data_IF_871953026804
#
_entry.id   IF_871953026804
#
_cell.length_a   1.000
_cell.length_b   1.000
_cell.length_c   1.000
_cell.angle_alpha   90.00
_cell.angle_beta   90.00
_cell.angle_gamma   90.00
#
_symmetry.space_group_name_H-M   'P 1'
#
loop_
_entity.id
_entity.type
_entity.pdbx_description
1 polymer ?
2 non-polymer ?
3 water ?
#
# COMPACT_ATOMS: atom_id res chain seq x y z
N UNK A 8 -0.77 -6.56 -6.14
CA UNK A 8 0.34 -5.79 -5.49
C UNK A 8 0.33 -4.31 -5.92
N UNK A 9 0.75 -3.42 -5.02
CA UNK A 9 0.77 -1.97 -5.29
C UNK A 9 1.86 -1.58 -6.31
N UNK A 10 1.48 -0.89 -7.41
CA UNK A 10 2.51 -0.50 -8.36
C UNK A 10 3.63 0.31 -7.70
N UNK A 11 4.84 -0.24 -7.77
CA UNK A 11 6.02 0.36 -7.19
C UNK A 11 6.39 1.58 -8.02
N UNK A 12 5.94 2.74 -7.54
CA UNK A 12 6.17 4.04 -8.22
C UNK A 12 7.65 4.44 -8.43
N UNK A 13 8.55 3.98 -7.54
CA UNK A 13 9.99 4.28 -7.63
C UNK A 13 10.77 2.97 -7.75
N UNK A 14 10.93 2.50 -8.99
CA UNK A 14 11.61 1.22 -9.25
C UNK A 14 13.09 1.23 -8.91
N UNK A 15 13.79 2.26 -9.38
CA UNK A 15 15.23 2.35 -9.18
C UNK A 15 15.62 3.50 -8.25
N UNK A 16 16.47 3.19 -7.28
CA UNK A 16 16.94 4.18 -6.31
C UNK A 16 18.41 4.13 -5.96
N UNK A 17 18.85 5.27 -5.45
CA UNK A 17 20.19 5.48 -4.96
C UNK A 17 19.93 6.15 -3.60
N UNK A 18 20.86 6.00 -2.67
CA UNK A 18 20.68 6.57 -1.32
C UNK A 18 21.70 7.66 -1.03
N UNK A 19 21.20 8.81 -0.60
CA UNK A 19 22.04 9.90 -0.19
C UNK A 19 21.69 10.06 1.28
N UNK A 20 22.66 9.78 2.14
CA UNK A 20 22.48 9.83 3.57
C UNK A 20 23.59 10.64 4.20
N UNK A 21 23.31 11.28 5.34
CA UNK A 21 24.40 11.99 6.00
C UNK A 21 25.44 10.99 6.50
N UNK A 22 26.57 11.49 6.95
CA UNK A 22 27.64 10.66 7.46
C UNK A 22 27.21 9.99 8.76
N UNK A 23 27.87 8.89 9.07
CA UNK A 23 27.60 8.14 10.29
C UNK A 23 26.15 7.69 10.41
N UNK A 24 25.69 7.01 9.35
CA UNK A 24 24.35 6.43 9.28
C UNK A 24 24.47 5.03 8.66
N UNK A 25 25.62 4.39 8.86
CA UNK A 25 25.86 3.06 8.29
C UNK A 25 24.79 2.04 8.68
N UNK A 26 24.47 1.99 9.96
CA UNK A 26 23.44 1.06 10.43
C UNK A 26 22.11 1.27 9.68
N UNK A 27 21.70 2.52 9.48
CA UNK A 27 20.45 2.78 8.76
C UNK A 27 20.61 2.39 7.30
N UNK A 28 21.75 2.77 6.72
CA UNK A 28 21.97 2.47 5.31
C UNK A 28 21.83 0.99 5.06
N UNK A 29 22.45 0.18 5.91
CA UNK A 29 22.40 -1.28 5.78
C UNK A 29 20.95 -1.78 5.80
N UNK A 30 20.20 -1.38 6.82
CA UNK A 30 18.82 -1.80 6.97
C UNK A 30 17.93 -1.29 5.83
N UNK A 31 18.16 -0.07 5.33
CA UNK A 31 17.35 0.42 4.22
C UNK A 31 17.51 -0.43 3.00
N UNK A 32 18.74 -0.87 2.76
CA UNK A 32 19.04 -1.70 1.60
C UNK A 32 18.32 -3.05 1.63
N UNK A 33 18.40 -3.76 2.76
CA UNK A 33 17.74 -5.08 2.84
C UNK A 33 16.23 -4.95 2.60
N UNK A 34 15.60 -3.97 3.25
CA UNK A 34 14.15 -3.76 3.13
C UNK A 34 13.74 -3.19 1.76
N UNK A 35 14.48 -2.23 1.22
CA UNK A 35 14.15 -1.69 -0.11
C UNK A 35 14.19 -2.79 -1.16
N UNK A 36 15.27 -3.57 -1.18
CA UNK A 36 15.43 -4.66 -2.16
C UNK A 36 14.31 -5.71 -1.99
N UNK A 37 13.98 -6.02 -0.74
CA UNK A 37 12.91 -6.95 -0.43
C UNK A 37 11.56 -6.51 -1.08
N UNK A 38 11.28 -5.21 -1.08
CA UNK A 38 10.06 -4.67 -1.71
C UNK A 38 10.14 -4.58 -3.23
N UNK A 39 11.22 -5.10 -3.81
CA UNK A 39 11.38 -5.08 -5.26
C UNK A 39 12.14 -3.89 -5.80
N UNK A 40 12.55 -2.95 -4.94
CA UNK A 40 13.32 -1.78 -5.38
C UNK A 40 14.72 -2.27 -5.76
N UNK A 41 15.30 -1.64 -6.79
CA UNK A 41 16.63 -2.03 -7.25
C UNK A 41 17.61 -0.89 -6.98
N UNK A 42 18.69 -1.18 -6.24
CA UNK A 42 19.71 -0.19 -5.95
C UNK A 42 20.47 0.07 -7.25
N UNK A 43 20.31 1.28 -7.78
CA UNK A 43 20.90 1.63 -9.04
C UNK A 43 21.50 3.03 -9.06
N UNK A 44 22.42 3.22 -9.99
CA UNK A 44 23.09 4.50 -10.25
C UNK A 44 22.78 4.95 -11.68
N UNK A 45 21.89 4.22 -12.36
CA UNK A 45 21.50 4.51 -13.75
C UNK A 45 20.84 5.89 -13.84
N UNK A 46 21.01 6.53 -14.99
CA UNK A 46 20.49 7.90 -15.19
C UNK A 46 18.95 8.05 -15.04
N UNK A 47 18.21 6.95 -15.02
CA UNK A 47 16.74 6.98 -14.85
C UNK A 47 16.29 6.67 -13.40
N UNK A 48 17.25 6.31 -12.55
CA UNK A 48 16.96 5.99 -11.13
C UNK A 48 16.75 7.24 -10.32
N UNK A 49 15.93 7.16 -9.27
CA UNK A 49 15.69 8.30 -8.41
C UNK A 49 16.70 8.29 -7.24
N UNK A 50 16.58 9.28 -6.37
CA UNK A 50 17.46 9.40 -5.25
C UNK A 50 16.66 9.63 -3.98
N UNK A 51 16.88 8.75 -3.01
CA UNK A 51 16.26 8.84 -1.71
C UNK A 51 17.19 9.64 -0.84
N UNK A 52 16.90 10.95 -0.71
CA UNK A 52 17.73 11.85 0.09
C UNK A 52 17.19 11.96 1.50
N UNK A 53 18.04 11.60 2.47
CA UNK A 53 17.74 11.75 3.88
C UNK A 53 18.37 13.07 4.19
N UNK A 54 17.54 14.09 4.42
CA UNK A 54 18.07 15.43 4.72
C UNK A 54 18.48 15.57 6.18
N UNK A 55 17.73 14.91 7.06
CA UNK A 55 18.01 14.96 8.49
C UNK A 55 17.90 13.58 9.11
N UNK A 56 18.90 13.25 9.91
CA UNK A 56 18.97 12.00 10.65
C UNK A 56 19.28 12.53 12.03
N UNK A 57 18.34 12.41 12.95
CA UNK A 57 18.54 12.94 14.29
C UNK A 57 18.21 11.92 15.39
N UNK A 58 19.24 11.35 16.04
CA UNK A 58 19.00 10.44 17.16
C UNK A 58 18.78 11.29 18.39
N UNK A 59 18.16 10.73 19.41
CA UNK A 59 17.91 11.51 20.61
C UNK A 59 17.73 10.57 21.80
N UNK A 60 18.24 10.99 22.94
CA UNK A 60 18.14 10.22 24.16
C UNK A 60 17.51 11.11 25.23
N UNK A 61 16.18 11.05 25.34
CA UNK A 61 15.44 11.85 26.33
C UNK A 61 15.33 11.19 27.67
N UNK A 62 15.48 11.98 28.73
CA UNK A 62 15.30 11.54 30.09
C UNK A 62 13.99 12.21 30.49
N UNK A 63 12.96 11.41 30.73
CA UNK A 63 11.64 11.93 31.07
C UNK A 63 11.21 11.64 32.50
N UNK A 64 11.03 12.69 33.28
CA UNK A 64 10.60 12.56 34.66
C UNK A 64 9.10 12.75 34.75
N UNK A 65 8.40 11.63 34.80
CA UNK A 65 6.95 11.64 34.94
C UNK A 65 6.68 11.10 36.32
N UNK A 66 5.88 10.05 36.39
CA UNK A 66 5.59 9.39 37.65
C UNK A 66 6.91 8.76 38.07
N UNK A 67 7.54 8.08 37.13
CA UNK A 67 8.84 7.45 37.31
C UNK A 67 9.81 8.07 36.30
N UNK A 68 11.09 7.71 36.40
CA UNK A 68 12.13 8.23 35.51
C UNK A 68 12.26 7.29 34.32
N UNK A 69 12.17 7.84 33.11
CA UNK A 69 12.20 7.06 31.88
C UNK A 69 13.22 7.52 30.82
N UNK A 70 13.97 6.57 30.29
CA UNK A 70 14.95 6.83 29.24
C UNK A 70 14.31 6.48 27.89
N UNK A 71 14.14 7.47 27.01
CA UNK A 71 13.53 7.26 25.71
C UNK A 71 14.52 7.48 24.57
N UNK A 72 14.69 6.44 23.75
CA UNK A 72 15.63 6.44 22.64
C UNK A 72 14.85 6.70 21.36
N UNK A 73 15.06 7.85 20.74
CA UNK A 73 14.35 8.19 19.53
C UNK A 73 15.27 8.39 18.35
N UNK A 74 14.72 8.13 17.17
CA UNK A 74 15.40 8.40 15.91
C UNK A 74 14.38 9.07 15.01
N UNK A 75 14.74 10.22 14.48
CA UNK A 75 13.85 10.99 13.62
C UNK A 75 14.53 11.22 12.28
N UNK A 76 13.79 11.02 11.19
CA UNK A 76 14.36 11.21 9.84
C UNK A 76 13.42 11.96 8.90
N UNK A 77 13.97 12.95 8.20
CA UNK A 77 13.25 13.72 7.19
C UNK A 77 13.86 13.32 5.86
N UNK A 78 13.04 12.96 4.90
CA UNK A 78 13.54 12.56 3.60
C UNK A 78 12.56 12.90 2.49
N UNK A 79 13.10 12.99 1.28
CA UNK A 79 12.29 13.27 0.11
C UNK A 79 12.93 12.62 -1.09
N UNK A 80 12.12 12.18 -2.05
CA UNK A 80 12.66 11.60 -3.26
C UNK A 80 13.03 12.72 -4.22
N UNK A 81 14.17 12.57 -4.87
CA UNK A 81 14.65 13.51 -5.87
C UNK A 81 15.10 12.69 -7.05
N UNK A 82 15.14 13.32 -8.23
CA UNK A 82 15.66 12.65 -9.42
C UNK A 82 17.16 12.95 -9.46
N UNK A 83 17.87 12.39 -10.44
CA UNK A 83 19.31 12.60 -10.54
C UNK A 83 19.75 13.99 -11.05
N UNK A 84 18.78 14.86 -11.36
CA UNK A 84 19.08 16.23 -11.79
C UNK A 84 18.90 17.24 -10.65
N UNK A 85 18.51 16.77 -9.45
CA UNK A 85 18.32 17.63 -8.28
C UNK A 85 16.89 18.08 -8.00
N UNK A 86 15.98 17.76 -8.93
CA UNK A 86 14.58 18.16 -8.81
C UNK A 86 13.87 17.37 -7.73
N UNK A 87 13.27 18.10 -6.81
CA UNK A 87 12.52 17.50 -5.73
C UNK A 87 11.28 16.95 -6.35
N UNK A 88 11.00 15.65 -6.19
CA UNK A 88 9.79 15.08 -6.78
C UNK A 88 8.67 14.82 -5.74
N UNK A 89 9.02 14.84 -4.45
CA UNK A 89 8.03 14.70 -3.37
C UNK A 89 8.38 15.71 -2.30
N UNK A 90 7.41 16.09 -1.48
CA UNK A 90 7.72 17.01 -0.40
C UNK A 90 8.42 16.22 0.70
N UNK A 91 9.19 16.91 1.56
CA UNK A 91 9.85 16.18 2.64
C UNK A 91 8.86 15.46 3.54
N UNK A 92 9.28 14.35 4.12
CA UNK A 92 8.46 13.56 5.01
C UNK A 92 9.32 13.25 6.25
N UNK A 93 8.79 13.56 7.44
CA UNK A 93 9.49 13.37 8.71
C UNK A 93 8.88 12.20 9.49
N UNK A 94 9.69 11.16 9.77
CA UNK A 94 9.22 9.98 10.52
C UNK A 94 10.04 9.79 11.78
N UNK A 95 9.52 9.02 12.71
CA UNK A 95 10.21 8.81 13.96
C UNK A 95 9.88 7.45 14.55
N UNK A 96 10.85 6.89 15.25
CA UNK A 96 10.66 5.60 15.93
C UNK A 96 11.21 5.78 17.31
N UNK A 97 10.68 5.05 18.28
CA UNK A 97 11.13 5.19 19.64
C UNK A 97 10.80 4.01 20.53
N UNK A 98 11.66 3.78 21.51
CA UNK A 98 11.44 2.76 22.52
C UNK A 98 11.97 3.36 23.82
N UNK A 99 11.34 3.02 24.94
CA UNK A 99 11.79 3.50 26.24
C UNK A 99 11.66 2.45 27.32
N UNK A 100 12.50 2.56 28.34
CA UNK A 100 12.47 1.65 29.48
C UNK A 100 12.47 2.47 30.79
N UNK A 101 12.11 1.83 31.89
CA UNK A 101 12.09 2.50 33.18
C UNK A 101 13.50 2.55 33.75
N UNK A 102 14.00 3.77 33.99
CA UNK A 102 15.32 3.92 34.62
C UNK A 102 15.16 3.43 36.05
N UNK A 103 16.07 2.57 36.48
CA UNK A 103 16.05 2.00 37.83
C UNK A 103 17.46 2.10 38.40
N UNK A 104 17.59 2.78 39.54
CA UNK A 104 18.88 2.97 40.22
C UNK A 104 19.65 1.67 40.46
N UNK A 105 18.93 0.57 40.68
CA UNK A 105 19.56 -0.73 40.93
C UNK A 105 20.21 -1.34 39.69
N UNK A 106 19.45 -1.41 38.59
CA UNK A 106 19.93 -2.02 37.35
C UNK A 106 20.60 -1.02 36.39
N UNK A 107 21.48 -0.18 36.93
CA UNK A 107 22.20 0.82 36.12
C UNK A 107 23.31 0.18 35.29
N UNK A 108 23.89 -0.92 35.77
CA UNK A 108 24.96 -1.63 35.04
C UNK A 108 24.51 -2.12 33.67
N UNK A 109 23.28 -2.62 33.62
CA UNK A 109 22.68 -3.17 32.39
C UNK A 109 22.31 -2.16 31.31
N UNK A 110 22.20 -0.88 31.70
CA UNK A 110 21.86 0.25 30.81
C UNK A 110 22.39 0.15 29.37
N UNK A 111 23.69 -0.08 29.26
CA UNK A 111 24.38 -0.18 27.98
C UNK A 111 23.86 -1.32 27.10
N UNK A 112 23.64 -2.49 27.69
CA UNK A 112 23.10 -3.62 26.94
C UNK A 112 21.67 -3.32 26.51
N UNK A 113 20.86 -2.85 27.45
CA UNK A 113 19.47 -2.49 27.19
C UNK A 113 19.33 -1.44 26.11
N UNK A 114 20.15 -0.38 26.22
CA UNK A 114 20.06 0.72 25.25
C UNK A 114 20.52 0.34 23.88
N UNK A 115 21.67 -0.30 23.75
CA UNK A 115 22.11 -0.71 22.41
C UNK A 115 21.07 -1.66 21.77
N UNK A 116 20.42 -2.47 22.60
CA UNK A 116 19.34 -3.39 22.16
C UNK A 116 18.15 -2.60 21.64
N UNK A 117 17.69 -1.63 22.43
CA UNK A 117 16.55 -0.83 22.02
C UNK A 117 16.92 0.04 20.82
N UNK A 118 18.17 0.47 20.69
CA UNK A 118 18.58 1.31 19.54
C UNK A 118 18.54 0.58 18.22
N UNK A 119 19.00 -0.67 18.22
CA UNK A 119 18.93 -1.51 16.99
C UNK A 119 17.48 -1.72 16.55
N UNK A 120 16.57 -1.86 17.51
CA UNK A 120 15.16 -2.02 17.20
C UNK A 120 14.57 -0.73 16.60
N UNK A 121 14.99 0.42 17.11
CA UNK A 121 14.52 1.73 16.64
C UNK A 121 14.94 1.99 15.19
N UNK A 122 16.21 1.78 14.90
CA UNK A 122 16.76 1.96 13.55
C UNK A 122 16.02 1.05 12.58
N UNK A 123 15.91 -0.22 12.94
CA UNK A 123 15.21 -1.22 12.13
C UNK A 123 13.78 -0.78 11.85
N UNK A 124 13.04 -0.43 12.92
CA UNK A 124 11.65 0.05 12.85
C UNK A 124 11.58 1.19 11.85
N UNK A 125 12.45 2.18 12.01
CA UNK A 125 12.44 3.34 11.12
C UNK A 125 12.78 2.95 9.67
N UNK A 126 13.73 2.04 9.47
CA UNK A 126 14.07 1.59 8.10
C UNK A 126 12.82 1.04 7.39
N UNK A 127 12.02 0.27 8.13
CA UNK A 127 10.79 -0.32 7.62
C UNK A 127 9.73 0.75 7.31
N UNK A 128 9.59 1.77 8.15
CA UNK A 128 8.61 2.86 7.87
C UNK A 128 8.99 3.64 6.62
N UNK A 129 10.27 3.95 6.47
CA UNK A 129 10.75 4.68 5.30
C UNK A 129 10.44 3.87 4.06
N UNK A 130 10.80 2.59 4.12
CA UNK A 130 10.56 1.68 3.02
C UNK A 130 9.06 1.52 2.72
N UNK A 131 8.25 1.49 3.77
CA UNK A 131 6.79 1.37 3.64
C UNK A 131 6.26 2.53 2.81
N UNK A 132 6.55 3.76 3.25
CA UNK A 132 6.03 4.93 2.55
C UNK A 132 6.47 5.09 1.10
N UNK A 133 7.61 4.52 0.74
CA UNK A 133 8.09 4.55 -0.64
C UNK A 133 7.30 3.52 -1.45
N UNK A 134 7.34 2.27 -0.99
CA UNK A 134 6.64 1.15 -1.65
C UNK A 134 5.13 1.34 -1.74
N UNK A 135 4.55 2.04 -0.76
CA UNK A 135 3.12 2.32 -0.70
C UNK A 135 2.75 3.70 -1.28
N UNK A 136 3.70 4.39 -1.90
CA UNK A 136 3.46 5.71 -2.53
C UNK A 136 2.63 6.61 -1.62
N UNK A 137 3.11 6.81 -0.40
CA UNK A 137 2.40 7.63 0.57
C UNK A 137 3.14 8.96 0.84
N UNK A 138 3.86 9.47 -0.16
CA UNK A 138 4.60 10.74 -0.05
C UNK A 138 3.94 11.81 -0.94
N UNK A 139 3.62 13.00 -0.38
CA UNK A 139 2.98 14.04 -1.19
C UNK A 139 3.89 14.58 -2.30
N UNK A 140 3.35 14.69 -3.53
CA UNK A 140 4.13 15.19 -4.68
C UNK A 140 4.61 16.65 -4.48
N UNK A 141 5.73 16.99 -5.10
CA UNK A 141 6.29 18.34 -5.00
C UNK A 141 5.37 19.38 -5.63
N UNK A 142 5.37 20.59 -5.07
CA UNK A 142 4.52 21.67 -5.57
C UNK A 142 5.28 23.01 -5.59
N UNK A 143 5.09 23.80 -6.67
CA UNK A 143 5.79 25.10 -6.75
C UNK A 143 5.12 26.16 -5.88
N UNK B 10 -21.86 -2.60 -30.19
CA UNK B 10 -20.76 -1.86 -30.79
C UNK B 10 -19.73 -1.36 -29.76
N UNK B 11 -18.72 -0.62 -30.23
CA UNK B 11 -17.68 -0.06 -29.37
C UNK B 11 -17.00 1.09 -30.14
N UNK B 12 -17.32 2.32 -29.75
CA UNK B 12 -16.80 3.52 -30.44
C UNK B 12 -15.29 3.75 -30.25
N UNK B 13 -14.83 3.67 -29.01
CA UNK B 13 -13.43 3.88 -28.66
C UNK B 13 -12.80 2.53 -28.36
N UNK B 14 -12.10 1.96 -29.35
CA UNK B 14 -11.45 0.64 -29.19
C UNK B 14 -9.90 0.64 -29.28
N UNK B 15 -9.32 1.81 -29.57
CA UNK B 15 -7.86 1.97 -29.58
C UNK B 15 -7.55 3.20 -28.72
N UNK B 16 -6.98 2.97 -27.53
CA UNK B 16 -6.68 4.06 -26.60
C UNK B 16 -5.28 4.10 -26.00
N UNK B 17 -4.74 5.32 -25.93
CA UNK B 17 -3.46 5.61 -25.33
C UNK B 17 -3.86 6.38 -24.07
N UNK B 18 -3.03 6.33 -23.02
CA UNK B 18 -3.32 7.01 -21.76
C UNK B 18 -2.42 8.22 -21.49
N UNK B 19 -3.03 9.37 -21.20
CA UNK B 19 -2.29 10.56 -20.82
C UNK B 19 -2.71 10.95 -19.41
N UNK B 20 -1.89 10.53 -18.45
CA UNK B 20 -2.15 10.78 -17.05
C UNK B 20 -1.07 11.68 -16.48
N UNK B 21 -1.36 12.38 -15.36
CA UNK B 21 -0.33 13.21 -14.77
C UNK B 21 0.66 12.35 -13.98
N UNK B 22 1.67 12.99 -13.40
CA UNK B 22 2.67 12.27 -12.63
C UNK B 22 2.08 11.63 -11.39
N UNK B 23 2.72 10.54 -10.96
CA UNK B 23 2.38 9.76 -9.75
C UNK B 23 1.13 8.91 -9.84
N UNK B 24 0.51 8.82 -11.02
CA UNK B 24 -0.73 8.05 -11.17
C UNK B 24 -0.56 6.62 -11.66
N UNK B 25 0.53 5.96 -11.27
CA UNK B 25 0.77 4.57 -11.68
C UNK B 25 -0.34 3.60 -11.28
N UNK B 26 -0.87 3.73 -10.08
CA UNK B 26 -1.94 2.84 -9.62
C UNK B 26 -3.21 3.01 -10.47
N UNK B 27 -3.65 4.25 -10.67
CA UNK B 27 -4.84 4.53 -11.50
C UNK B 27 -4.64 3.95 -12.88
N UNK B 28 -3.43 4.19 -13.41
CA UNK B 28 -3.05 3.69 -14.72
C UNK B 28 -3.23 2.19 -14.77
N UNK B 29 -2.58 1.47 -13.86
CA UNK B 29 -2.68 0.01 -13.80
C UNK B 29 -4.16 -0.43 -13.85
N UNK B 30 -5.00 0.12 -12.98
CA UNK B 30 -6.42 -0.27 -12.96
C UNK B 30 -7.21 0.10 -14.21
N UNK B 31 -6.89 1.26 -14.81
CA UNK B 31 -7.54 1.66 -16.05
C UNK B 31 -7.23 0.63 -17.11
N UNK B 32 -5.98 0.20 -17.21
CA UNK B 32 -5.63 -0.83 -18.20
C UNK B 32 -6.43 -2.12 -17.98
N UNK B 33 -6.52 -2.56 -16.72
CA UNK B 33 -7.23 -3.79 -16.37
C UNK B 33 -8.67 -3.74 -16.85
N UNK B 34 -9.39 -2.68 -16.50
CA UNK B 34 -10.80 -2.55 -16.90
C UNK B 34 -10.99 -2.26 -18.39
N UNK B 35 -10.11 -1.44 -18.98
CA UNK B 35 -10.18 -1.16 -20.42
C UNK B 35 -10.02 -2.45 -21.22
N UNK B 36 -9.10 -3.32 -20.81
CA UNK B 36 -8.89 -4.60 -21.54
C UNK B 36 -10.08 -5.53 -21.33
N UNK B 37 -10.70 -5.46 -20.15
CA UNK B 37 -11.89 -6.26 -19.86
C UNK B 37 -13.05 -5.86 -20.79
N UNK B 38 -13.07 -4.59 -21.21
CA UNK B 38 -14.09 -4.07 -22.13
C UNK B 38 -13.67 -4.17 -23.60
N UNK B 39 -12.54 -4.85 -23.88
CA UNK B 39 -12.08 -5.06 -25.26
C UNK B 39 -11.32 -3.92 -25.90
N UNK B 40 -11.06 -2.85 -25.15
CA UNK B 40 -10.32 -1.73 -25.68
C UNK B 40 -8.85 -2.10 -25.81
N UNK B 41 -8.25 -1.74 -26.93
CA UNK B 41 -6.83 -2.00 -27.17
C UNK B 41 -5.98 -0.80 -26.75
N UNK B 42 -4.88 -1.06 -26.06
CA UNK B 42 -3.95 -0.01 -25.68
C UNK B 42 -2.83 0.01 -26.71
N UNK B 43 -2.84 1.04 -27.56
CA UNK B 43 -1.82 1.19 -28.59
C UNK B 43 -1.61 2.66 -28.92
N UNK B 44 -0.46 2.95 -29.52
CA UNK B 44 -0.06 4.30 -29.91
C UNK B 44 -0.12 4.49 -31.43
N UNK B 45 -1.09 3.86 -32.09
CA UNK B 45 -1.23 3.99 -33.56
C UNK B 45 -1.77 5.37 -33.92
N UNK B 46 -1.71 5.70 -35.21
CA UNK B 46 -2.18 7.01 -35.69
C UNK B 46 -3.67 7.21 -35.43
N UNK B 47 -4.45 6.17 -35.69
CA UNK B 47 -5.92 6.22 -35.50
C UNK B 47 -6.37 5.95 -34.05
N UNK B 48 -5.43 5.76 -33.13
CA UNK B 48 -5.76 5.50 -31.73
C UNK B 48 -6.05 6.82 -31.00
N UNK B 49 -7.16 6.87 -30.28
CA UNK B 49 -7.55 8.06 -29.53
C UNK B 49 -6.77 8.12 -28.20
N UNK B 50 -6.89 9.25 -27.51
CA UNK B 50 -6.19 9.47 -26.25
C UNK B 50 -7.18 9.67 -25.09
N UNK B 51 -6.96 8.91 -24.02
CA UNK B 51 -7.76 9.02 -22.80
C UNK B 51 -6.95 9.92 -21.91
N UNK B 52 -7.36 11.17 -21.80
CA UNK B 52 -6.60 12.15 -21.06
C UNK B 52 -7.23 12.57 -19.76
N UNK B 53 -6.42 12.52 -18.71
CA UNK B 53 -6.85 12.96 -17.39
C UNK B 53 -6.31 14.39 -17.22
N UNK B 54 -7.21 15.37 -17.19
CA UNK B 54 -6.89 16.79 -17.02
C UNK B 54 -6.62 17.18 -15.56
N UNK B 55 -7.30 16.49 -14.65
CA UNK B 55 -7.20 16.76 -13.22
C UNK B 55 -7.31 15.45 -12.48
N UNK B 56 -6.34 15.21 -11.58
CA UNK B 56 -6.29 14.05 -10.70
C UNK B 56 -6.15 14.71 -9.35
N UNK B 57 -7.25 14.72 -8.58
CA UNK B 57 -7.27 15.43 -7.30
C UNK B 57 -7.61 14.55 -6.07
N UNK B 58 -6.57 13.98 -5.41
CA UNK B 58 -6.80 13.21 -4.19
C UNK B 58 -7.13 14.16 -3.06
N UNK B 59 -7.87 13.70 -2.07
CA UNK B 59 -8.20 14.59 -0.97
C UNK B 59 -8.46 13.79 0.27
N UNK B 60 -7.92 14.26 1.39
CA UNK B 60 -8.06 13.63 2.68
C UNK B 60 -8.73 14.61 3.64
N UNK B 61 -9.95 14.28 4.07
CA UNK B 61 -10.72 15.12 5.00
C UNK B 61 -10.84 14.51 6.37
N UNK B 62 -10.41 15.26 7.39
CA UNK B 62 -10.53 14.86 8.77
C UNK B 62 -11.79 15.58 9.25
N UNK B 63 -12.82 14.81 9.59
CA UNK B 63 -14.12 15.36 9.98
C UNK B 63 -14.48 15.07 11.41
N UNK B 64 -14.72 16.15 12.16
CA UNK B 64 -15.13 16.08 13.57
C UNK B 64 -16.62 16.42 13.65
N UNK B 65 -17.44 15.37 13.82
CA UNK B 65 -18.89 15.50 13.98
C UNK B 65 -19.13 14.99 15.39
N UNK B 66 -20.05 14.03 15.53
CA UNK B 66 -20.28 13.39 16.83
C UNK B 66 -19.05 12.50 17.15
N UNK B 67 -18.42 12.01 16.08
CA UNK B 67 -17.23 11.16 16.15
C UNK B 67 -16.19 11.63 15.13
N UNK B 68 -14.93 11.28 15.34
CA UNK B 68 -13.86 11.65 14.41
C UNK B 68 -13.80 10.64 13.25
N UNK B 69 -13.85 11.17 12.03
CA UNK B 69 -13.87 10.39 10.79
C UNK B 69 -12.83 10.87 9.74
N UNK B 70 -12.30 9.94 8.96
CA UNK B 70 -11.38 10.27 7.87
C UNK B 70 -12.03 9.85 6.56
N UNK B 71 -12.19 10.80 5.64
CA UNK B 71 -12.78 10.54 4.34
C UNK B 71 -11.71 10.77 3.29
N UNK B 72 -11.51 9.76 2.44
CA UNK B 72 -10.51 9.78 1.38
C UNK B 72 -11.22 9.84 0.06
N UNK B 73 -10.90 10.86 -0.72
CA UNK B 73 -11.56 11.05 -1.99
C UNK B 73 -10.58 11.19 -3.10
N UNK B 74 -11.07 10.86 -4.29
CA UNK B 74 -10.35 11.06 -5.50
C UNK B 74 -11.31 11.64 -6.51
N UNK B 75 -10.85 12.64 -7.24
CA UNK B 75 -11.66 13.28 -8.26
C UNK B 75 -10.81 13.30 -9.51
N UNK B 76 -11.44 13.03 -10.64
CA UNK B 76 -10.75 12.95 -11.90
C UNK B 76 -11.60 13.53 -12.99
N UNK B 77 -11.02 14.46 -13.75
CA UNK B 77 -11.69 15.04 -14.89
C UNK B 77 -10.93 14.51 -16.08
N UNK B 78 -11.66 14.03 -17.08
CA UNK B 78 -11.03 13.43 -18.24
C UNK B 78 -11.86 13.62 -19.48
N UNK B 79 -11.21 13.46 -20.63
CA UNK B 79 -11.88 13.59 -21.90
C UNK B 79 -11.11 12.73 -22.88
N UNK B 80 -11.75 12.41 -24.00
CA UNK B 80 -11.07 11.64 -25.06
C UNK B 80 -10.59 12.65 -26.08
N UNK B 81 -9.40 12.43 -26.63
CA UNK B 81 -8.81 13.32 -27.63
C UNK B 81 -8.18 12.52 -28.75
N UNK B 82 -7.92 13.18 -29.88
CA UNK B 82 -7.19 12.54 -30.98
C UNK B 82 -5.72 12.89 -30.71
N UNK B 83 -4.80 12.43 -31.55
CA UNK B 83 -3.39 12.74 -31.32
C UNK B 83 -2.98 14.17 -31.72
N UNK B 84 -3.97 14.99 -32.12
CA UNK B 84 -3.75 16.36 -32.56
C UNK B 84 -4.19 17.38 -31.48
N UNK B 85 -4.71 16.90 -30.37
CA UNK B 85 -5.17 17.77 -29.28
C UNK B 85 -6.62 18.21 -29.44
N UNK B 86 -7.31 17.69 -30.44
CA UNK B 86 -8.71 18.01 -30.64
C UNK B 86 -9.54 17.14 -29.72
N UNK B 87 -10.36 17.77 -28.89
CA UNK B 87 -11.18 16.99 -27.98
C UNK B 87 -12.31 16.29 -28.73
N UNK B 88 -12.48 15.00 -28.44
CA UNK B 88 -13.51 14.12 -29.03
C UNK B 88 -14.74 14.09 -28.14
N UNK B 89 -14.52 14.01 -26.83
CA UNK B 89 -15.61 14.05 -25.88
C UNK B 89 -15.45 15.28 -25.01
N UNK B 90 -16.55 15.79 -24.50
CA UNK B 90 -16.49 16.90 -23.56
C UNK B 90 -15.94 16.36 -22.25
N UNK B 91 -15.31 17.22 -21.44
CA UNK B 91 -14.77 16.75 -20.16
C UNK B 91 -15.81 16.17 -19.19
N UNK B 92 -15.41 15.12 -18.49
CA UNK B 92 -16.20 14.41 -17.47
C UNK B 92 -15.47 14.36 -16.15
N UNK B 93 -16.13 14.83 -15.09
CA UNK B 93 -15.58 14.78 -13.75
C UNK B 93 -16.32 13.69 -12.97
N UNK B 94 -15.57 12.71 -12.47
CA UNK B 94 -16.10 11.61 -11.67
C UNK B 94 -15.37 11.62 -10.34
N UNK B 95 -16.05 11.15 -9.30
CA UNK B 95 -15.46 11.13 -7.98
C UNK B 95 -15.82 9.85 -7.21
N UNK B 96 -15.00 9.49 -6.22
CA UNK B 96 -15.29 8.31 -5.38
C UNK B 96 -14.68 8.57 -4.03
N UNK B 97 -15.26 7.99 -3.00
CA UNK B 97 -14.72 8.14 -1.65
C UNK B 97 -15.05 6.98 -0.71
N UNK B 98 -14.22 6.82 0.33
CA UNK B 98 -14.45 5.87 1.40
C UNK B 98 -14.10 6.57 2.70
N UNK B 99 -14.67 6.07 3.79
CA UNK B 99 -14.39 6.62 5.09
C UNK B 99 -14.51 5.56 6.18
N UNK B 100 -13.76 5.76 7.25
CA UNK B 100 -13.74 4.86 8.40
C UNK B 100 -13.66 5.75 9.67
N UNK B 101 -13.88 5.16 10.84
CA UNK B 101 -13.83 5.92 12.11
C UNK B 101 -12.40 6.02 12.64
N UNK B 102 -11.97 7.25 12.91
CA UNK B 102 -10.62 7.56 13.38
C UNK B 102 -10.52 7.36 14.89
N UNK B 103 -9.28 7.32 15.39
CA UNK B 103 -8.97 7.12 16.83
C UNK B 103 -9.20 5.69 17.35
N UNK B 104 -10.20 4.98 16.82
CA UNK B 104 -10.45 3.59 17.25
C UNK B 104 -9.24 2.74 16.90
N UNK B 105 -8.73 2.92 15.68
CA UNK B 105 -7.52 2.23 15.20
C UNK B 105 -6.39 3.24 15.42
N UNK B 106 -5.99 3.43 16.67
CA UNK B 106 -4.98 4.42 17.09
C UNK B 106 -3.59 4.34 16.45
N UNK B 107 -2.92 3.18 16.59
CA UNK B 107 -1.54 2.95 16.10
C UNK B 107 -1.24 3.28 14.61
N UNK B 108 -0.05 2.88 14.13
CA UNK B 108 0.35 3.09 12.71
C UNK B 108 -0.42 2.23 11.70
N UNK B 109 -1.56 1.67 12.12
CA UNK B 109 -2.42 0.90 11.22
C UNK B 109 -3.23 1.91 10.39
N UNK B 110 -3.28 3.17 10.84
CA UNK B 110 -4.00 4.21 10.09
C UNK B 110 -3.35 4.45 8.73
N UNK B 111 -2.02 4.45 8.68
CA UNK B 111 -1.29 4.61 7.41
C UNK B 111 -1.64 3.42 6.51
N UNK B 112 -1.56 2.20 7.03
CA UNK B 112 -1.91 0.99 6.27
C UNK B 112 -3.35 1.06 5.77
N UNK B 113 -4.26 1.38 6.69
CA UNK B 113 -5.68 1.49 6.39
C UNK B 113 -5.96 2.50 5.30
N UNK B 114 -5.38 3.70 5.44
CA UNK B 114 -5.61 4.77 4.46
C UNK B 114 -5.07 4.49 3.07
N UNK B 115 -3.84 4.00 2.97
CA UNK B 115 -3.28 3.71 1.65
C UNK B 115 -4.10 2.60 0.99
N UNK B 116 -4.60 1.67 1.82
CA UNK B 116 -5.47 0.59 1.35
C UNK B 116 -6.77 1.17 0.82
N UNK B 117 -7.39 2.03 1.60
CA UNK B 117 -8.61 2.69 1.16
C UNK B 117 -8.38 3.57 -0.06
N UNK B 118 -7.18 4.15 -0.20
CA UNK B 118 -6.90 4.99 -1.39
C UNK B 118 -6.88 4.11 -2.63
N UNK B 119 -6.40 2.87 -2.48
CA UNK B 119 -6.39 1.93 -3.58
C UNK B 119 -7.82 1.54 -3.96
N UNK B 120 -8.71 1.45 -2.98
CA UNK B 120 -10.13 1.11 -3.24
C UNK B 120 -10.78 2.25 -4.00
N UNK B 121 -10.45 3.47 -3.63
CA UNK B 121 -10.99 4.65 -4.30
C UNK B 121 -10.46 4.79 -5.73
N UNK B 122 -9.16 4.57 -5.92
CA UNK B 122 -8.54 4.65 -7.23
C UNK B 122 -9.23 3.62 -8.11
N UNK B 123 -9.31 2.39 -7.63
CA UNK B 123 -9.96 1.29 -8.35
C UNK B 123 -11.43 1.59 -8.66
N UNK B 124 -12.15 2.12 -7.69
CA UNK B 124 -13.57 2.49 -7.87
C UNK B 124 -13.67 3.48 -9.06
N UNK B 125 -12.80 4.51 -9.09
CA UNK B 125 -12.83 5.47 -10.21
C UNK B 125 -12.44 4.89 -11.55
N UNK B 126 -11.46 3.99 -11.58
CA UNK B 126 -11.07 3.39 -12.86
C UNK B 126 -12.29 2.63 -13.38
N UNK B 127 -13.10 2.09 -12.47
CA UNK B 127 -14.31 1.36 -12.91
C UNK B 127 -15.34 2.33 -13.48
N UNK B 128 -15.53 3.47 -12.83
CA UNK B 128 -16.50 4.45 -13.34
C UNK B 128 -16.06 4.97 -14.70
N UNK B 129 -14.80 5.33 -14.81
CA UNK B 129 -14.27 5.85 -16.06
C UNK B 129 -14.46 4.85 -17.20
N UNK B 130 -14.07 3.60 -16.96
CA UNK B 130 -14.20 2.56 -17.99
C UNK B 130 -15.65 2.20 -18.31
N UNK B 131 -16.55 2.14 -17.31
CA UNK B 131 -17.99 1.85 -17.60
C UNK B 131 -18.59 2.96 -18.48
N UNK B 132 -18.19 4.22 -18.22
CA UNK B 132 -18.65 5.39 -19.00
C UNK B 132 -18.19 5.26 -20.45
N UNK B 133 -17.00 4.72 -20.66
CA UNK B 133 -16.46 4.54 -22.00
C UNK B 133 -17.14 3.40 -22.78
N UNK B 134 -17.10 2.18 -22.24
CA UNK B 134 -17.68 1.01 -22.93
C UNK B 134 -19.18 1.13 -23.15
N UNK B 135 -19.89 1.79 -22.22
CA UNK B 135 -21.33 1.99 -22.37
C UNK B 135 -21.64 3.21 -23.24
N UNK B 136 -20.60 3.90 -23.73
CA UNK B 136 -20.76 5.07 -24.60
C UNK B 136 -21.59 6.17 -23.93
N UNK B 137 -21.28 6.43 -22.67
CA UNK B 137 -21.94 7.46 -21.90
C UNK B 137 -21.24 8.83 -22.04
N UNK B 138 -20.08 8.88 -22.69
CA UNK B 138 -19.34 10.14 -22.85
C UNK B 138 -19.93 11.03 -23.93
N UNK B 139 -20.27 12.29 -23.58
CA UNK B 139 -20.85 13.20 -24.56
C UNK B 139 -19.83 13.66 -25.59
N UNK B 140 -20.19 13.53 -26.86
CA UNK B 140 -19.31 13.89 -27.96
C UNK B 140 -18.96 15.37 -27.96
N UNK B 141 -17.74 15.68 -28.36
CA UNK B 141 -17.31 17.07 -28.45
C UNK B 141 -18.03 17.68 -29.62
N UNK B 142 -18.37 18.95 -29.47
CA UNK B 142 -19.10 19.67 -30.49
C UNK B 142 -18.12 19.94 -31.66
N UNK B 143 -18.50 19.56 -32.90
CA UNK B 143 -17.64 19.84 -34.05
C UNK B 143 -17.32 21.33 -34.17
N UNK C 11 -21.95 -3.08 0.25
CA UNK C 11 -21.35 -3.97 1.31
C UNK C 11 -22.38 -5.01 1.77
N UNK C 12 -22.28 -6.22 1.22
CA UNK C 12 -23.21 -7.33 1.59
C UNK C 12 -22.86 -7.89 2.96
N UNK C 13 -21.56 -8.13 3.17
CA UNK C 13 -21.03 -8.69 4.42
C UNK C 13 -20.69 -7.56 5.40
N UNK C 14 -21.65 -7.26 6.26
CA UNK C 14 -21.53 -6.18 7.25
C UNK C 14 -20.89 -6.61 8.56
N UNK C 15 -21.14 -7.85 8.97
CA UNK C 15 -20.60 -8.41 10.21
C UNK C 15 -19.85 -9.71 9.92
N UNK C 16 -18.70 -9.90 10.57
CA UNK C 16 -17.88 -11.09 10.35
C UNK C 16 -17.03 -11.54 11.51
N UNK C 17 -16.84 -12.85 11.57
CA UNK C 17 -15.94 -13.43 12.53
C UNK C 17 -15.05 -14.21 11.61
N UNK C 18 -13.85 -14.53 12.07
CA UNK C 18 -12.86 -15.24 11.29
C UNK C 18 -12.60 -16.66 11.83
N UNK C 19 -12.57 -17.64 10.94
CA UNK C 19 -12.21 -19.00 11.30
C UNK C 19 -10.91 -19.23 10.56
N UNK C 20 -9.84 -19.40 11.33
CA UNK C 20 -8.54 -19.55 10.77
C UNK C 20 -7.81 -20.72 11.37
N UNK C 21 -7.01 -21.42 10.57
CA UNK C 21 -6.25 -22.54 11.11
C UNK C 21 -5.03 -22.08 11.86
N UNK C 22 -4.29 -23.02 12.43
CA UNK C 22 -3.07 -22.72 13.17
C UNK C 22 -2.04 -21.91 12.35
N UNK C 23 -1.16 -21.20 13.06
CA UNK C 23 -0.05 -20.40 12.48
C UNK C 23 -0.48 -19.29 11.49
N UNK C 24 -1.65 -18.71 11.72
CA UNK C 24 -2.16 -17.65 10.87
C UNK C 24 -2.36 -16.33 11.65
N UNK C 25 -1.54 -16.13 12.69
CA UNK C 25 -1.67 -14.92 13.55
C UNK C 25 -1.52 -13.57 12.80
N UNK C 26 -0.52 -13.48 11.91
CA UNK C 26 -0.28 -12.26 11.13
C UNK C 26 -1.41 -11.97 10.19
N UNK C 27 -1.88 -13.00 9.51
CA UNK C 27 -2.99 -12.87 8.59
C UNK C 27 -4.20 -12.39 9.35
N UNK C 28 -4.41 -12.93 10.54
CA UNK C 28 -5.55 -12.54 11.34
C UNK C 28 -5.46 -11.05 11.66
N UNK C 29 -4.29 -10.62 12.10
CA UNK C 29 -4.09 -9.24 12.45
C UNK C 29 -4.40 -8.32 11.26
N UNK C 30 -3.84 -8.65 10.10
CA UNK C 30 -4.02 -7.82 8.90
C UNK C 30 -5.44 -7.84 8.35
N UNK C 31 -6.12 -9.00 8.41
CA UNK C 31 -7.49 -9.06 7.94
C UNK C 31 -8.33 -8.12 8.79
N UNK C 32 -8.15 -8.15 10.11
CA UNK C 32 -8.91 -7.26 11.00
C UNK C 32 -8.68 -5.78 10.66
N UNK C 33 -7.43 -5.41 10.39
CA UNK C 33 -7.10 -4.04 10.02
C UNK C 33 -7.92 -3.59 8.80
N UNK C 34 -7.84 -4.37 7.73
CA UNK C 34 -8.53 -4.05 6.48
C UNK C 34 -10.04 -4.20 6.51
N UNK C 35 -10.54 -5.21 7.19
CA UNK C 35 -12.00 -5.37 7.31
C UNK C 35 -12.57 -4.15 8.04
N UNK C 36 -11.87 -3.72 9.08
CA UNK C 36 -12.28 -2.57 9.87
C UNK C 36 -12.28 -1.30 9.01
N UNK C 37 -11.21 -1.11 8.23
CA UNK C 37 -11.10 0.06 7.32
C UNK C 37 -12.27 0.09 6.34
N UNK C 38 -12.73 -1.10 5.92
CA UNK C 38 -13.87 -1.25 5.01
C UNK C 38 -15.21 -1.06 5.69
N UNK C 39 -15.22 -0.92 7.01
CA UNK C 39 -16.48 -0.72 7.75
C UNK C 39 -17.14 -2.03 8.16
N UNK C 40 -16.40 -3.12 8.04
CA UNK C 40 -16.94 -4.41 8.45
C UNK C 40 -16.73 -4.49 9.95
N UNK C 41 -17.80 -4.81 10.66
CA UNK C 41 -17.72 -4.93 12.10
C UNK C 41 -17.41 -6.38 12.45
N UNK C 42 -16.46 -6.58 13.34
CA UNK C 42 -16.10 -7.90 13.77
C UNK C 42 -17.08 -8.24 14.87
N UNK C 43 -17.78 -9.37 14.74
CA UNK C 43 -18.73 -9.75 15.76
C UNK C 43 -19.11 -11.20 15.68
N UNK C 44 -19.73 -11.66 16.75
CA UNK C 44 -20.17 -13.02 16.85
C UNK C 44 -21.71 -13.06 17.02
N UNK C 45 -22.39 -12.06 16.46
CA UNK C 45 -23.86 -11.94 16.52
C UNK C 45 -24.54 -12.91 15.56
N UNK C 46 -25.80 -13.24 15.85
CA UNK C 46 -26.58 -14.18 15.03
C UNK C 46 -26.64 -13.89 13.55
N UNK C 47 -26.66 -12.62 13.17
CA UNK C 47 -26.73 -12.22 11.74
C UNK C 47 -25.35 -12.00 11.10
N UNK C 48 -24.28 -12.37 11.83
CA UNK C 48 -22.93 -12.21 11.34
C UNK C 48 -22.53 -13.42 10.49
N UNK C 49 -21.62 -13.20 9.56
CA UNK C 49 -21.13 -14.25 8.70
C UNK C 49 -19.78 -14.74 9.23
N UNK C 50 -19.15 -15.66 8.50
CA UNK C 50 -17.90 -16.26 8.89
C UNK C 50 -16.91 -16.32 7.73
N UNK C 51 -15.77 -15.65 7.90
CA UNK C 51 -14.72 -15.68 6.90
C UNK C 51 -13.84 -16.85 7.28
N UNK C 52 -14.00 -17.97 6.56
CA UNK C 52 -13.23 -19.15 6.86
C UNK C 52 -12.08 -19.43 5.91
N UNK C 53 -10.88 -19.57 6.48
CA UNK C 53 -9.69 -19.89 5.72
C UNK C 53 -9.54 -21.41 5.81
N UNK C 54 -9.84 -22.10 4.71
CA UNK C 54 -9.76 -23.56 4.65
C UNK C 54 -8.34 -24.09 4.60
N UNK C 55 -7.50 -23.44 3.79
CA UNK C 55 -6.09 -23.82 3.63
C UNK C 55 -5.19 -22.59 3.64
N UNK C 56 -4.07 -22.73 4.31
CA UNK C 56 -3.08 -21.69 4.44
C UNK C 56 -1.75 -22.41 4.25
N UNK C 57 -1.11 -22.18 3.11
CA UNK C 57 0.12 -22.89 2.78
C UNK C 57 1.33 -22.04 2.39
N UNK C 58 2.29 -21.87 3.32
CA UNK C 58 3.51 -21.15 2.95
C UNK C 58 4.44 -22.13 2.20
N UNK C 59 5.32 -21.57 1.38
CA UNK C 59 6.26 -22.39 0.63
C UNK C 59 7.43 -21.57 0.07
N UNK C 60 8.65 -22.01 0.40
CA UNK C 60 9.88 -21.38 -0.05
C UNK C 60 10.30 -22.11 -1.34
N UNK C 61 10.09 -21.48 -2.50
CA UNK C 61 10.43 -22.11 -3.79
C UNK C 61 11.77 -21.68 -4.43
N UNK C 62 12.67 -22.64 -4.63
CA UNK C 62 13.96 -22.36 -5.27
C UNK C 62 13.78 -22.55 -6.77
N UNK C 63 13.98 -21.49 -7.54
CA UNK C 63 13.86 -21.57 -8.99
C UNK C 63 15.23 -21.67 -9.67
N UNK C 64 15.49 -22.79 -10.33
CA UNK C 64 16.75 -23.04 -11.03
C UNK C 64 16.65 -22.70 -12.50
N UNK C 65 17.81 -22.53 -13.13
CA UNK C 65 17.91 -22.21 -14.55
C UNK C 65 19.25 -21.55 -14.84
N UNK C 66 19.20 -20.38 -15.48
CA UNK C 66 20.41 -19.60 -15.80
C UNK C 66 21.00 -19.01 -14.52
N UNK C 67 20.15 -18.86 -13.50
CA UNK C 67 20.52 -18.37 -12.17
C UNK C 67 19.69 -19.16 -11.16
N UNK C 68 19.97 -18.96 -9.88
CA UNK C 68 19.20 -19.60 -8.83
C UNK C 68 18.76 -18.52 -7.82
N UNK C 69 17.44 -18.33 -7.73
CA UNK C 69 16.85 -17.37 -6.80
C UNK C 69 15.76 -18.05 -6.00
N UNK C 70 15.30 -17.38 -4.95
CA UNK C 70 14.28 -17.92 -4.07
C UNK C 70 13.09 -16.97 -3.92
N UNK C 71 11.88 -17.54 -3.95
CA UNK C 71 10.65 -16.80 -3.77
C UNK C 71 9.94 -17.36 -2.54
N UNK C 72 9.40 -16.47 -1.73
CA UNK C 72 8.65 -16.87 -0.56
C UNK C 72 7.21 -16.68 -0.99
N UNK C 73 6.52 -17.80 -1.13
CA UNK C 73 5.13 -17.82 -1.59
C UNK C 73 4.20 -18.31 -0.51
N UNK C 74 2.98 -17.76 -0.56
CA UNK C 74 1.93 -18.13 0.35
C UNK C 74 0.68 -18.30 -0.46
N UNK C 75 -0.04 -19.38 -0.16
CA UNK C 75 -1.28 -19.69 -0.85
C UNK C 75 -2.38 -19.86 0.19
N UNK C 76 -3.51 -19.20 -0.04
CA UNK C 76 -4.63 -19.24 0.88
C UNK C 76 -5.95 -19.49 0.17
N UNK C 77 -6.67 -20.51 0.64
CA UNK C 77 -7.97 -20.83 0.10
C UNK C 77 -8.97 -20.48 1.17
N UNK C 78 -10.07 -19.85 0.81
CA UNK C 78 -11.05 -19.45 1.81
C UNK C 78 -12.40 -19.31 1.16
N UNK C 79 -13.41 -19.16 2.00
CA UNK C 79 -14.78 -18.99 1.56
C UNK C 79 -15.58 -18.37 2.69
N UNK C 80 -16.75 -17.84 2.36
CA UNK C 80 -17.65 -17.27 3.34
C UNK C 80 -18.72 -18.28 3.70
N UNK C 81 -19.03 -18.39 4.99
CA UNK C 81 -20.08 -19.28 5.48
C UNK C 81 -21.00 -18.46 6.35
N UNK C 82 -22.15 -19.05 6.71
CA UNK C 82 -23.08 -18.39 7.64
C UNK C 82 -22.85 -19.08 8.99
N UNK C 83 -23.62 -18.70 10.02
CA UNK C 83 -23.47 -19.32 11.34
C UNK C 83 -24.24 -20.65 11.51
N UNK C 84 -24.68 -21.25 10.40
CA UNK C 84 -25.34 -22.56 10.44
C UNK C 84 -24.45 -23.58 9.70
N UNK C 85 -23.26 -23.14 9.30
CA UNK C 85 -22.31 -23.99 8.59
C UNK C 85 -22.50 -24.07 7.09
N UNK C 86 -23.53 -23.41 6.56
CA UNK C 86 -23.80 -23.41 5.13
C UNK C 86 -22.79 -22.54 4.38
N UNK C 87 -22.34 -23.04 3.24
CA UNK C 87 -21.41 -22.32 2.40
C UNK C 87 -22.18 -21.23 1.66
N UNK C 88 -21.60 -20.03 1.60
CA UNK C 88 -22.22 -18.88 0.89
C UNK C 88 -21.43 -18.44 -0.35
N UNK C 89 -20.18 -18.89 -0.48
CA UNK C 89 -19.38 -18.58 -1.67
C UNK C 89 -18.50 -19.78 -1.96
N UNK C 90 -18.21 -20.06 -3.23
CA UNK C 90 -17.33 -21.16 -3.56
C UNK C 90 -15.92 -20.81 -3.08
N UNK C 91 -15.12 -21.83 -2.72
CA UNK C 91 -13.77 -21.54 -2.26
C UNK C 91 -12.92 -20.85 -3.32
N UNK C 92 -12.10 -19.90 -2.88
CA UNK C 92 -11.21 -19.16 -3.74
C UNK C 92 -9.78 -19.27 -3.26
N UNK C 93 -8.89 -19.64 -4.17
CA UNK C 93 -7.46 -19.80 -3.90
C UNK C 93 -6.68 -18.59 -4.43
N UNK C 94 -6.06 -17.85 -3.53
CA UNK C 94 -5.27 -16.66 -3.89
C UNK C 94 -3.84 -16.89 -3.44
N UNK C 95 -2.91 -16.20 -4.09
CA UNK C 95 -1.51 -16.34 -3.73
C UNK C 95 -0.75 -15.01 -3.86
N UNK C 96 0.49 -15.03 -3.39
CA UNK C 96 1.38 -13.91 -3.46
C UNK C 96 2.79 -14.42 -3.17
N UNK C 97 3.79 -13.75 -3.74
CA UNK C 97 5.18 -14.15 -3.56
C UNK C 97 6.16 -13.00 -3.77
N UNK C 98 7.37 -13.14 -3.25
CA UNK C 98 8.40 -12.11 -3.40
C UNK C 98 9.79 -12.73 -3.54
N UNK C 99 10.58 -12.15 -4.43
CA UNK C 99 11.95 -12.60 -4.72
C UNK C 99 12.97 -11.91 -3.82
N UNK C 100 14.16 -12.49 -3.76
CA UNK C 100 15.30 -11.89 -3.03
C UNK C 100 16.57 -12.67 -3.34
N UNK C 101 17.71 -11.98 -3.27
CA UNK C 101 19.02 -12.58 -3.55
C UNK C 101 20.08 -11.95 -2.66
N UNK C 106 24.63 -9.51 0.95
CA UNK C 106 23.43 -10.08 1.52
C UNK C 106 23.54 -11.61 1.62
N UNK C 107 24.61 -12.07 2.27
CA UNK C 107 24.86 -13.51 2.44
C UNK C 107 24.14 -14.03 3.69
N UNK C 108 24.58 -13.58 4.88
CA UNK C 108 23.99 -14.00 6.16
C UNK C 108 22.87 -13.05 6.60
N UNK C 109 22.12 -12.49 5.65
CA UNK C 109 21.04 -11.55 5.97
C UNK C 109 19.66 -12.08 5.54
N UNK C 110 19.59 -13.38 5.25
CA UNK C 110 18.34 -14.00 4.77
C UNK C 110 17.23 -14.12 5.82
N UNK C 111 17.52 -14.70 6.98
CA UNK C 111 16.49 -14.90 8.04
C UNK C 111 15.78 -13.61 8.47
N UNK C 112 16.46 -12.48 8.36
CA UNK C 112 15.87 -11.19 8.71
C UNK C 112 14.92 -10.74 7.60
N UNK C 113 15.40 -10.78 6.36
CA UNK C 113 14.53 -10.36 5.25
C UNK C 113 13.48 -11.40 4.89
N UNK C 114 13.67 -12.65 5.29
CA UNK C 114 12.65 -13.70 5.05
C UNK C 114 11.43 -13.35 5.88
N UNK C 115 11.60 -13.15 7.19
CA UNK C 115 10.46 -12.76 8.03
C UNK C 115 9.77 -11.52 7.47
N UNK C 116 10.56 -10.51 7.11
CA UNK C 116 10.02 -9.27 6.54
C UNK C 116 9.28 -9.52 5.21
N UNK C 117 9.87 -10.28 4.32
CA UNK C 117 9.19 -10.61 3.06
C UNK C 117 7.90 -11.38 3.38
N UNK C 118 7.97 -12.32 4.31
CA UNK C 118 6.79 -13.11 4.69
C UNK C 118 5.64 -12.21 5.15
N UNK C 119 5.93 -11.21 5.97
CA UNK C 119 4.89 -10.27 6.41
C UNK C 119 4.32 -9.47 5.26
N UNK C 120 5.15 -9.15 4.26
CA UNK C 120 4.64 -8.40 3.08
C UNK C 120 3.69 -9.31 2.27
N UNK C 121 4.12 -10.54 2.05
CA UNK C 121 3.28 -11.52 1.32
C UNK C 121 1.95 -11.72 2.04
N UNK C 122 2.01 -11.83 3.37
CA UNK C 122 0.78 -12.00 4.19
C UNK C 122 -0.12 -10.78 4.07
N UNK C 123 0.47 -9.61 4.22
CA UNK C 123 -0.30 -8.36 4.13
C UNK C 123 -0.94 -8.24 2.75
N UNK C 124 -0.16 -8.55 1.71
CA UNK C 124 -0.67 -8.51 0.35
C UNK C 124 -1.89 -9.43 0.28
N UNK C 125 -1.78 -10.65 0.78
CA UNK C 125 -2.96 -11.59 0.78
C UNK C 125 -4.13 -11.05 1.60
N UNK C 126 -3.86 -10.51 2.79
CA UNK C 126 -4.94 -9.96 3.62
C UNK C 126 -5.71 -8.89 2.85
N UNK C 127 -5.00 -8.10 2.03
CA UNK C 127 -5.65 -7.05 1.21
C UNK C 127 -6.52 -7.62 0.11
N UNK C 128 -5.96 -8.58 -0.65
CA UNK C 128 -6.73 -9.23 -1.74
C UNK C 128 -7.99 -9.84 -1.17
N UNK C 129 -7.84 -10.61 -0.11
CA UNK C 129 -8.97 -11.26 0.55
C UNK C 129 -10.03 -10.25 0.91
N UNK C 130 -9.66 -9.21 1.67
CA UNK C 130 -10.64 -8.17 2.10
C UNK C 130 -11.29 -7.42 0.93
N UNK C 131 -10.51 -7.13 -0.11
CA UNK C 131 -11.07 -6.51 -1.33
C UNK C 131 -12.29 -7.31 -1.82
N UNK C 132 -12.04 -8.59 -2.09
CA UNK C 132 -13.06 -9.49 -2.63
C UNK C 132 -14.33 -9.56 -1.81
N UNK C 133 -14.21 -9.59 -0.49
CA UNK C 133 -15.40 -9.61 0.37
C UNK C 133 -16.14 -8.28 0.29
N UNK C 134 -15.41 -7.17 0.41
CA UNK C 134 -16.01 -5.82 0.36
C UNK C 134 -16.66 -5.46 -0.98
N UNK C 135 -15.99 -5.80 -2.08
CA UNK C 135 -16.50 -5.50 -3.43
C UNK C 135 -17.45 -6.59 -3.97
N UNK C 136 -17.67 -7.65 -3.19
CA UNK C 136 -18.57 -8.76 -3.56
C UNK C 136 -18.10 -9.44 -4.86
N UNK C 137 -16.80 -9.74 -4.91
CA UNK C 137 -16.16 -10.35 -6.08
C UNK C 137 -16.20 -11.90 -6.12
N UNK C 138 -16.55 -12.52 -5.00
CA UNK C 138 -16.60 -13.99 -4.90
C UNK C 138 -17.86 -14.61 -5.53
N UNK C 139 -17.74 -15.84 -6.10
CA UNK C 139 -18.88 -16.52 -6.72
C UNK C 139 -19.71 -17.28 -5.67
N UNK C 140 -21.03 -17.20 -5.80
CA UNK C 140 -21.97 -17.85 -4.89
C UNK C 140 -21.90 -19.38 -5.00
N UNK C 141 -22.59 -20.07 -4.09
CA UNK C 141 -22.64 -21.53 -4.07
C UNK C 141 -24.09 -22.02 -4.06
X LIG D 1 14.89 15.98 11.86
X LIG D 1 14.17 15.94 10.87
X LIG D 1 15.62 14.92 12.15
#
# INVERSE_FOLDING_TARGET
SNATNPTATPLVYKKLSLELPAKTDDLETQLKVYLTANGVQLSNDNDAYVLRVLEYTPRRQLLNGKLTEVLLRLTVTFQIEDRQGNKITEPRTLTAARSYQYDLATVNTENQQESYLQRIVIDDLAQQITRQISANRLPKAQP
SNATNPTATPLVYKKLSLELPAKTDDLETQLKVYLTANGVQLSNDNDAYVLRVLEYTPRRQLLNGKLTEVLLRLTVTFQIEDRQGNKITEPRTLTAARSYQYDLATVNTENQQESYLQRIVIDDLAQQITRQISANRLPKAQP
SNATNPTATPLVYKKLSLELPAKTDDLETQLKVYLTANGVQLSNDNDAYVLRVLEYTPRRQLLNGKLTEVLLRLTVTFQIEDRQGNKITEPRTLTAARSYQYDLATVNTENQQESYLQRIVIDDLAQQITRQISANRLPKAQP
FMT C O1 O2
#
